data_IF_974837227805
#
_entry.id   IF_974837227805
#
_cell.length_a   1.000
_cell.length_b   1.000
_cell.length_c   1.000
_cell.angle_alpha   90.00
_cell.angle_beta   90.00
_cell.angle_gamma   90.00
#
_symmetry.space_group_name_H-M   'P 1'
#
loop_
_entity.id
_entity.type
_entity.pdbx_description
1 polymer ?
#
# COMPACT_ATOMS: atom_id res chain seq x y z
N UNK A 1 7.13 0.12 17.81
CA UNK A 1 5.46 0.26 17.18
C UNK A 1 5.37 -0.90 16.42
N UNK A 2 4.83 -1.44 16.29
CA UNK A 2 3.96 -2.75 15.58
C UNK A 2 3.84 -2.12 14.17
N UNK A 3 4.33 -2.92 13.07
CA UNK A 3 4.20 -2.19 12.01
C UNK A 3 3.02 -3.13 11.56
N UNK A 4 3.43 -4.68 11.69
CA UNK A 4 2.53 -5.81 10.69
C UNK A 4 0.81 -6.22 11.38
N UNK A 5 0.08 -6.25 10.87
CA UNK A 5 -1.14 -6.76 11.25
C UNK A 5 -1.94 -7.38 10.46
N UNK A 6 -2.88 -8.28 11.44
CA UNK A 6 -3.44 -9.68 10.36
C UNK A 6 -4.82 -9.06 10.26
N UNK A 7 -5.21 -9.33 9.23
CA UNK A 7 -7.03 -8.60 8.94
C UNK A 7 -8.12 -9.44 9.00
N UNK A 8 -7.15 -10.94 8.18
CA UNK A 8 -8.25 -12.01 8.00
C UNK A 8 -7.27 -13.16 7.73
N UNK A 9 -7.25 -13.80 7.81
CA UNK A 9 -6.70 -15.63 7.72
C UNK A 9 -7.88 -16.42 7.36
N UNK A 10 -7.74 -17.55 6.42
CA UNK A 10 -8.96 -18.60 6.22
C UNK A 10 -7.79 -19.20 5.36
N UNK A 11 -8.74 -20.87 5.76
CA UNK A 11 -8.18 -21.92 4.76
C UNK A 11 -6.90 -22.65 4.82
N UNK A 12 -6.52 -23.26 4.10
CA UNK A 12 -5.15 -24.32 4.22
C UNK A 12 -4.51 -24.00 3.46
N UNK A 13 -3.07 -23.91 3.42
CA UNK A 13 -2.44 -23.52 2.44
C UNK A 13 -1.78 -24.98 1.57
N UNK A 14 -1.78 -24.96 0.34
CA UNK A 14 -1.88 -25.82 -0.42
C UNK A 14 -0.14 -25.52 -1.68
N UNK A 15 0.02 -26.53 -2.14
CA UNK A 15 1.34 -26.08 -2.70
C UNK A 15 1.41 -25.43 -4.19
N UNK A 16 2.10 -24.15 -4.10
CA UNK A 16 2.08 -23.24 -5.29
C UNK A 16 3.35 -23.83 -5.85
N UNK A 17 2.42 -23.90 -7.55
CA UNK A 17 3.73 -24.17 -8.93
C UNK A 17 3.41 -22.78 -9.25
N UNK A 18 2.94 -21.65 -9.02
CA UNK A 18 2.84 -20.38 -9.83
C UNK A 18 2.50 -19.39 -9.11
N UNK A 19 2.79 -18.24 -9.60
CA UNK A 19 2.47 -16.81 -9.28
C UNK A 19 1.50 -15.97 -10.11
N UNK A 20 0.83 -14.92 -9.46
CA UNK A 20 -0.10 -14.11 -10.17
C UNK A 20 0.05 -12.39 -9.52
N UNK A 21 0.85 -11.84 -9.83
CA UNK A 21 0.65 -10.49 -9.26
C UNK A 21 -0.79 -9.57 -10.09
N UNK A 22 -1.99 -8.77 -9.61
CA UNK A 22 -2.89 -8.66 -9.68
C UNK A 22 -2.58 -7.08 -9.29
N UNK A 23 -1.90 -6.78 -10.11
CA UNK A 23 -1.46 -4.96 -9.89
C UNK A 23 -0.91 -4.55 -11.63
N UNK A 24 -1.41 -3.43 -11.88
CA UNK A 24 -0.86 -2.34 -12.76
C UNK A 24 0.30 -1.57 -12.17
N UNK A 25 0.80 -1.14 -11.10
CA UNK A 25 2.26 -0.95 -10.53
C UNK A 25 2.92 -1.28 -11.05
N UNK A 26 3.98 -0.62 -11.51
CA UNK A 26 5.39 -1.07 -11.73
C UNK A 26 6.42 -1.08 -10.84
N UNK A 27 5.89 -0.45 -9.89
CA UNK A 27 6.74 -0.98 -8.72
C UNK A 27 6.77 -1.97 -7.74
N UNK A 28 5.25 -2.67 -7.75
CA UNK A 28 4.90 -3.86 -7.36
C UNK A 28 5.45 -5.07 -8.31
N UNK A 29 5.63 -5.01 -9.34
CA UNK A 29 6.00 -5.67 -10.58
C UNK A 29 7.44 -5.91 -10.24
N UNK A 30 8.24 -4.74 -10.02
CA UNK A 30 9.68 -4.71 -10.13
C UNK A 30 9.66 -5.49 -8.54
N UNK A 31 9.08 -5.51 -7.33
CA UNK A 31 9.65 -5.78 -5.99
C UNK A 31 9.28 -7.33 -5.76
N UNK A 32 8.59 -8.09 -6.76
CA UNK A 32 7.62 -9.42 -6.59
C UNK A 32 8.32 -10.09 -7.98
N UNK A 33 9.75 -9.51 -8.85
CA UNK A 33 10.43 -10.28 -10.07
C UNK A 33 10.74 -11.35 -9.94
N UNK A 34 11.40 -11.73 -8.01
CA UNK A 34 11.64 -12.74 -7.89
C UNK A 34 11.18 -14.10 -8.14
N UNK A 35 9.64 -13.97 -7.76
CA UNK A 35 8.25 -14.77 -8.09
C UNK A 35 8.13 -15.34 -9.18
N UNK A 36 8.76 -14.66 -10.00
CA UNK A 36 8.70 -14.83 -11.82
C UNK A 36 7.25 -14.84 -12.26
N UNK A 37 6.65 -14.00 -11.70
CA UNK A 37 4.96 -13.72 -11.98
C UNK A 37 4.48 -13.79 -13.22
N UNK A 38 3.44 -14.28 -13.16
CA UNK A 38 2.15 -13.70 -14.45
C UNK A 38 1.63 -12.35 -13.78
N UNK A 39 1.64 -11.64 -14.63
CA UNK A 39 1.41 -10.17 -14.45
C UNK A 39 -0.33 -10.05 -14.74
N UNK A 40 -1.50 -9.73 -14.53
CA UNK A 40 -2.71 -9.34 -14.69
C UNK A 40 -3.55 -8.20 -13.73
N UNK A 41 -4.35 -7.64 -14.65
CA UNK A 41 -4.80 -5.96 -13.84
C UNK A 41 -6.00 -6.70 -13.66
N UNK A 42 -6.62 -6.32 -12.33
CA UNK A 42 -7.87 -6.00 -12.19
C UNK A 42 -8.41 -5.05 -11.47
N UNK A 43 -9.64 -4.20 -12.36
CA UNK A 43 -10.33 -3.33 -11.94
C UNK A 43 -11.66 -3.57 -10.92
N UNK A 44 -11.67 -2.66 -9.55
CA UNK A 44 -12.59 -2.59 -8.76
C UNK A 44 -13.49 -1.66 -8.58
N UNK A 45 -14.41 -1.48 -7.88
CA UNK A 45 -15.31 -0.45 -7.72
C UNK A 45 -14.56 0.40 -6.31
N UNK A 46 -13.49 0.85 -6.46
CA UNK A 46 -12.60 1.18 -5.52
C UNK A 46 -13.46 2.33 -4.42
N UNK A 47 -13.92 3.18 -4.84
CA UNK A 47 -14.96 4.22 -4.52
C UNK A 47 -16.47 3.61 -3.56
N UNK A 48 -16.66 2.90 -4.19
CA UNK A 48 -18.07 1.29 -3.61
C UNK A 48 -17.77 1.02 -2.75
N UNK A 49 -16.52 0.05 -2.81
CA UNK A 49 -16.06 -0.41 -1.71
C UNK A 49 -15.72 0.47 0.01
N UNK A 50 -15.04 1.99 -0.48
CA UNK A 50 -14.93 2.97 0.27
C UNK A 50 -15.66 3.22 1.12
N UNK A 51 -16.73 3.97 0.31
CA UNK A 51 -18.37 4.27 0.93
C UNK A 51 -19.15 3.19 1.61
N UNK A 52 -18.73 1.88 1.67
CA UNK A 52 -19.73 0.97 2.15
C UNK A 52 -18.95 0.53 3.77
N UNK A 53 -17.80 0.43 3.35
CA UNK A 53 -16.91 -0.15 4.53
C UNK A 53 -16.64 1.23 5.53
N UNK A 54 -16.17 2.79 5.00
CA UNK A 54 -16.78 3.87 6.06
C UNK A 54 -17.62 3.58 6.83
N UNK A 55 -18.74 3.36 7.18
CA UNK A 55 -19.67 2.96 7.84
C UNK A 55 -19.38 1.21 8.76
N UNK A 56 -19.22 0.45 8.25
CA UNK A 56 -19.11 -0.96 8.84
C UNK A 56 -18.30 -0.78 9.87
N UNK A 57 -16.79 -0.17 9.82
CA UNK A 57 -16.05 -0.15 11.05
C UNK A 57 -15.75 1.38 11.45
N UNK A 58 -16.67 2.35 12.07
CA UNK A 58 -17.08 3.58 12.45
C UNK A 58 -16.96 3.51 13.80
N UNK A 59 -17.09 2.08 14.47
CA UNK A 59 -16.07 2.01 15.96
C UNK A 59 -15.34 2.21 15.94
N UNK A 60 -14.02 1.97 15.03
CA UNK A 60 -12.63 2.17 14.84
C UNK A 60 -12.09 3.69 15.05
N UNK A 61 -10.86 3.87 15.20
CA UNK A 61 -10.42 5.26 15.10
C UNK A 61 -9.62 5.10 13.66
N UNK A 62 -9.77 6.67 13.02
CA UNK A 62 -9.23 6.25 12.02
C UNK A 62 -8.59 5.82 11.09
N UNK A 63 -7.28 5.72 11.76
CA UNK A 63 -6.04 4.97 11.29
C UNK A 63 -6.14 3.18 11.23
N UNK A 64 -7.14 2.64 12.14
CA UNK A 64 -7.66 1.05 12.13
C UNK A 64 -8.74 0.91 10.74
N UNK A 65 -9.58 2.12 10.93
CA UNK A 65 -10.71 2.24 9.89
C UNK A 65 -10.13 2.15 8.51
N UNK A 66 -9.42 3.13 8.35
CA UNK A 66 -8.52 3.42 7.40
C UNK A 66 -7.58 2.20 7.16
N UNK A 67 -7.14 1.66 7.23
CA UNK A 67 -6.11 0.44 7.22
C UNK A 67 -7.44 -0.58 6.95
N UNK A 68 -8.23 -1.07 7.76
CA UNK A 68 -8.93 -2.65 7.51
C UNK A 68 -10.13 -2.06 6.13
N UNK A 69 -10.04 -0.53 6.08
CA UNK A 69 -10.92 -0.05 3.99
C UNK A 69 -9.91 -0.66 3.26
N UNK A 70 -8.33 -0.32 3.25
CA UNK A 70 -7.68 -0.81 2.28
C UNK A 70 -7.10 -2.19 1.57
N UNK A 71 -7.07 -3.35 3.33
CA UNK A 71 -7.81 -4.66 3.28
C UNK A 71 -8.80 -4.91 2.42
N UNK A 72 -10.09 -4.33 2.56
CA UNK A 72 -11.33 -5.37 1.70
C UNK A 72 -10.96 -4.66 0.12
N UNK A 73 -10.05 -3.11 -0.66
CA UNK A 73 -10.02 -2.87 -1.46
C UNK A 73 -9.01 -4.41 -2.41
N UNK A 74 -7.82 -4.87 -1.32
CA UNK A 74 -6.82 -5.69 -1.58
C UNK A 74 -7.19 -6.94 -1.75
N UNK A 75 -8.52 -6.93 -1.04
CA UNK A 75 -8.93 -8.59 -1.17
C UNK A 75 -10.26 -8.79 -2.53
N UNK A 76 -11.09 -7.27 -2.40
CA UNK A 76 -11.50 -7.79 -3.64
C UNK A 76 -11.14 -7.42 -5.12
N UNK A 77 -9.99 -7.15 -5.05
CA UNK A 77 -8.67 -7.07 -6.02
C UNK A 77 -8.51 -8.44 -6.99
N UNK A 78 -8.77 -9.32 -5.45
CA UNK A 78 -8.70 -11.09 -5.59
C UNK A 78 -9.85 -12.18 -5.74
N UNK A 79 -10.76 -11.12 -6.15
CA UNK A 79 -12.18 -11.68 -6.22
C UNK A 79 -11.98 -12.17 -8.07
N UNK A 80 -11.52 -13.04 -8.21
CA UNK A 80 -11.30 -13.54 -9.48
C UNK A 80 -11.43 -14.98 -9.74
N UNK A 81 -11.45 -15.41 -10.95
CA UNK A 81 -11.31 -17.01 -11.03
C UNK A 81 -10.12 -17.79 -10.30
N UNK A 82 -10.21 -18.53 -9.42
CA UNK A 82 -9.03 -18.91 -9.22
C UNK A 82 -8.41 -19.96 -9.93
N UNK A 83 -7.14 -20.51 -9.92
CA UNK A 83 -6.63 -21.99 -10.69
C UNK A 83 -6.44 -23.01 -9.03
N UNK A 84 -6.07 -24.15 -9.13
CA UNK A 84 -5.25 -24.51 -8.43
C UNK A 84 -3.70 -24.67 -8.19
N UNK A 85 -3.46 -24.21 -7.13
CA UNK A 85 -1.99 -24.47 -6.82
C UNK A 85 -1.06 -23.08 -7.74
N UNK A 86 -2.12 -22.33 -7.56
CA UNK A 86 -1.50 -20.71 -7.72
C UNK A 86 -1.96 -19.74 -6.68
N UNK A 87 -1.06 -18.52 -6.11
CA UNK A 87 -0.81 -17.68 -5.58
C UNK A 87 -1.11 -16.66 -6.06
N UNK A 88 -2.13 -15.76 -5.96
CA UNK A 88 -2.78 -14.31 -6.20
C UNK A 88 -2.49 -13.47 -5.10
N UNK A 89 -1.92 -12.19 -5.32
CA UNK A 89 -0.70 -11.77 -5.32
C UNK A 89 -1.56 -10.20 -5.77
N UNK A 90 -2.21 -9.50 -4.64
CA UNK A 90 -2.94 -8.37 -4.91
C UNK A 90 -2.46 -7.54 -3.36
N UNK A 91 -2.72 -6.33 -3.95
CA UNK A 91 -2.27 -4.91 -2.69
C UNK A 91 -2.81 -3.50 -2.89
N UNK A 92 -2.84 -2.67 -1.93
CA UNK A 92 -3.52 -1.59 -1.88
C UNK A 92 -3.04 -0.74 -1.12
N UNK A 93 -2.59 0.74 -1.34
CA UNK A 93 -1.86 1.50 -0.20
C UNK A 93 -2.26 3.05 -0.41
N UNK A 94 -2.39 3.56 0.81
CA UNK A 94 -3.39 4.85 0.51
C UNK A 94 -2.39 5.79 1.89
N UNK A 95 -2.07 6.70 1.79
CA UNK A 95 -1.83 7.94 2.52
C UNK A 95 -2.28 8.80 3.68
N UNK A 96 -2.17 8.61 4.91
CA UNK A 96 -3.39 9.03 5.89
C UNK A 96 -2.27 10.13 6.38
N UNK A 97 -3.00 11.29 6.69
CA UNK A 97 -2.55 12.76 7.08
C UNK A 97 -3.66 13.46 7.60
N UNK A 98 -3.61 13.89 8.81
CA UNK A 98 -4.46 15.01 9.46
C UNK A 98 -5.88 14.32 9.37
N UNK A 99 -5.71 12.99 9.97
CA UNK A 99 -7.14 12.12 9.87
C UNK A 99 -7.92 11.97 8.56
N UNK A 100 -7.07 12.43 7.36
CA UNK A 100 -7.69 12.41 6.30
C UNK A 100 -6.66 11.12 5.23
N UNK A 101 -7.60 10.66 4.32
CA UNK A 101 -6.85 9.70 3.00
C UNK A 101 -6.60 10.42 2.16
N UNK A 102 -5.16 10.66 1.56
CA UNK A 102 -4.96 10.99 0.16
C UNK A 102 -4.18 9.93 -0.69
N UNK A 103 -5.78 10.44 -1.50
CA UNK A 103 -5.79 9.22 -2.80
C UNK A 103 -4.76 9.96 -4.28
N UNK A 104 -4.70 9.15 -5.07
CA UNK A 104 -4.36 10.19 -6.02
C UNK A 104 -4.27 11.24 -6.16
N UNK A 105 -3.69 12.24 -6.28
CA UNK A 105 -4.16 13.83 -6.70
C UNK A 105 -5.02 14.02 -8.11
N UNK A 106 -5.60 14.73 -8.64
CA UNK A 106 -6.39 14.76 -9.85
C UNK A 106 -5.26 15.61 -10.91
N UNK A 107 -4.52 16.66 -10.34
CA UNK A 107 -3.84 17.52 -11.23
C UNK A 107 -2.46 17.80 -10.37
N UNK A 108 -2.15 18.43 -10.92
CA UNK A 108 -0.60 19.35 -10.45
C UNK A 108 -0.42 20.14 -9.10
N UNK A 109 -1.97 20.68 -9.22
CA UNK A 109 -1.89 22.31 -8.08
C UNK A 109 -2.58 21.15 -6.86
N UNK A 110 -3.24 20.11 -6.77
CA UNK A 110 -3.48 19.27 -5.76
C UNK A 110 -2.59 18.73 -5.51
N UNK A 111 -1.60 18.06 -6.60
CA UNK A 111 -0.30 17.16 -6.23
C UNK A 111 0.04 18.07 -5.37
N UNK A 112 0.96 19.72 -5.81
CA UNK A 112 1.60 19.92 -4.63
C UNK A 112 0.67 20.98 -3.00
N UNK A 113 -0.27 20.84 -3.58
CA UNK A 113 -1.09 21.12 -2.13
C UNK A 113 -0.91 19.93 -0.99
N UNK A 114 -1.24 18.52 -1.62
CA UNK A 114 -1.30 17.39 -1.05
C UNK A 114 0.76 17.22 -0.19
N UNK A 115 1.64 17.80 -1.51
CA UNK A 115 2.84 17.73 -1.01
C UNK A 115 3.44 18.40 -0.09
N UNK A 116 3.02 19.68 0.19
CA UNK A 116 3.25 21.22 0.67
C UNK A 116 3.03 20.72 2.27
N UNK A 117 1.94 20.16 2.33
CA UNK A 117 0.59 19.45 3.73
C UNK A 117 2.09 18.73 4.82
N UNK A 118 2.75 18.29 4.17
CA UNK A 118 3.84 17.23 4.94
C UNK A 118 4.64 17.67 5.70
N UNK A 119 4.83 18.92 5.07
CA UNK A 119 6.21 19.54 5.55
C UNK A 119 5.95 20.12 7.55
N UNK A 120 6.87 19.51 7.94
CA UNK A 120 6.77 19.78 9.59
C UNK A 120 5.76 19.09 10.31
N UNK A 121 5.19 17.77 9.58
CA UNK A 121 4.81 16.82 10.28
C UNK A 121 4.75 16.13 10.33
N UNK A 122 4.49 14.54 10.68
CA UNK A 122 4.13 12.91 10.64
C UNK A 122 2.69 12.67 9.60
N UNK A 123 3.05 11.93 8.88
CA UNK A 123 2.12 10.95 8.52
C UNK A 123 2.42 9.51 8.16
N UNK A 124 0.98 8.63 8.09
CA UNK A 124 1.08 7.35 7.75
C UNK A 124 0.91 6.98 6.54
N UNK A 125 1.84 5.43 5.91
CA UNK A 125 1.47 5.12 4.82
C UNK A 125 1.21 3.13 5.29
N UNK A 126 -0.06 2.92 5.02
CA UNK A 126 -0.38 1.83 5.03
C UNK A 126 -0.37 1.17 3.53
N UNK A 127 0.10 -0.36 3.60
CA UNK A 127 0.20 -0.78 2.54
C UNK A 127 -0.57 -2.60 2.98
N UNK A 128 -2.07 -2.37 2.39
CA UNK A 128 -2.11 -4.05 2.76
C UNK A 128 -2.14 -4.78 1.36
N UNK A 129 -2.15 -6.09 1.58
CA UNK A 129 -1.51 -7.22 1.13
C UNK A 129 -3.07 -8.86 0.93
N UNK A 130 -3.24 -9.04 0.04
CA UNK A 130 -4.13 -10.40 -0.11
C UNK A 130 -2.98 -11.14 -0.81
N UNK A 131 -2.53 -12.13 -0.06
CA UNK A 131 -2.67 -13.62 -0.34
C UNK A 131 -3.38 -14.43 -0.46
N UNK A 132 -3.87 -15.16 -2.02
CA UNK A 132 -5.18 -15.95 -2.12
C UNK A 132 -5.12 -17.05 -3.03
N UNK A 133 -5.57 -18.31 -2.84
CA UNK A 133 -4.94 -19.59 -3.08
C UNK A 133 -6.51 -19.83 -3.63
N UNK A 134 -6.95 -21.14 -4.36
CA UNK A 134 -8.56 -21.79 -4.24
C UNK A 134 -8.61 -22.32 -2.59
N UNK A 135 -7.95 -22.27 -1.82
CA UNK A 135 -7.91 -22.93 -1.15
C UNK A 135 -8.01 -22.14 0.58
N UNK A 136 -7.27 -20.85 0.47
CA UNK A 136 -6.84 -20.17 1.52
C UNK A 136 -6.91 -18.82 1.16
N UNK A 137 -7.21 -17.96 2.21
CA UNK A 137 -7.24 -16.29 2.06
C UNK A 137 -6.25 -16.07 3.18
N UNK A 138 -5.04 -14.86 2.84
CA UNK A 138 -4.81 -14.35 4.18
C UNK A 138 -4.61 -12.56 3.56
N UNK A 139 -5.14 -11.90 4.08
CA UNK A 139 -4.80 -10.67 4.09
C UNK A 139 -4.49 -9.99 5.07
N UNK A 140 -3.20 -9.02 5.09
CA UNK A 140 -2.79 -8.22 6.43
C UNK A 140 -2.30 -7.00 5.88
N UNK A 141 -2.01 -5.93 6.60
CA UNK A 141 -1.71 -4.68 6.29
C UNK A 141 -0.54 -4.44 7.24
N UNK A 142 0.64 -3.46 6.68
CA UNK A 142 1.86 -3.07 7.07
C UNK A 142 1.67 -1.32 7.13
N UNK A 143 2.37 -0.94 8.33
CA UNK A 143 2.19 0.80 8.66
C UNK A 143 3.24 1.35 8.79
N UNK A 144 4.29 2.56 7.87
CA UNK A 144 4.87 2.91 8.33
C UNK A 144 4.52 4.34 8.40
N UNK A 145 5.26 5.13 8.95
CA UNK A 145 5.36 6.29 9.31
C UNK A 145 6.58 7.42 9.28
N UNK A 146 6.32 8.52 8.29
CA UNK A 146 6.99 9.06 7.87
C UNK A 146 6.99 10.83 8.23
N UNK A 147 8.03 11.23 9.19
CA UNK A 147 8.41 12.69 9.36
C UNK A 147 8.91 13.12 8.40
N UNK A 148 8.41 14.55 7.84
CA UNK A 148 8.91 15.63 6.67
C UNK A 148 9.54 16.48 7.87
N UNK A 149 10.84 17.16 6.94
CA UNK A 149 11.38 18.00 7.72
C UNK A 149 10.41 19.56 7.68
N UNK A 150 10.58 20.28 8.78
CA UNK A 150 9.84 21.76 8.82
C UNK A 150 10.63 22.48 7.64
N UNK A 151 9.44 23.25 7.42
CA UNK A 151 9.77 24.02 5.62
C UNK A 151 10.73 25.06 5.89
N UNK A 152 11.67 25.36 4.99
CA UNK A 152 12.37 26.40 5.42
C UNK A 152 12.51 26.60 3.86
N UNK A 153 12.76 27.98 3.08
CA UNK A 153 12.90 28.78 2.15
C UNK A 153 13.47 28.03 0.66
N UNK A 154 14.95 27.16 1.25
CA UNK A 154 15.36 26.39 0.39
C UNK A 154 15.24 25.25 -0.35
N UNK A 155 13.85 24.67 0.30
CA UNK A 155 13.18 23.50 -0.27
C UNK A 155 12.15 24.15 -1.31
N UNK A 156 11.73 25.34 -1.47
CA UNK A 156 10.98 25.76 -2.64
C UNK A 156 11.26 25.27 -3.97
N UNK A 157 12.76 25.94 -4.33
CA UNK A 157 13.05 24.87 -5.61
C UNK A 157 13.21 23.31 -5.67
N UNK A 158 13.29 23.18 -4.57
CA UNK A 158 13.15 21.70 -4.96
C UNK A 158 11.49 20.97 -4.91
N UNK A 159 10.87 21.76 -3.77
CA UNK A 159 9.37 20.97 -4.66
C UNK A 159 8.80 21.39 -5.81
N UNK A 160 8.65 22.47 -6.28
CA UNK A 160 8.61 23.42 -7.57
C UNK A 160 9.26 22.08 -8.35
N UNK A 161 10.39 21.78 -8.51
CA UNK A 161 11.14 20.67 -9.58
C UNK A 161 10.53 19.70 -9.67
N UNK A 162 10.21 18.90 -8.22
CA UNK A 162 10.11 17.70 -7.95
C UNK A 162 8.56 17.54 -8.39
N UNK A 163 7.61 18.43 -8.11
CA UNK A 163 6.29 18.07 -8.87
C UNK A 163 6.37 18.42 -10.43
N UNK A 164 6.78 18.97 -11.03
CA UNK A 164 7.00 19.67 -12.21
C UNK A 164 7.61 18.39 -13.26
N UNK A 165 8.54 18.24 -12.55
CA UNK A 165 9.53 16.73 -13.07
C UNK A 165 8.68 15.33 -13.22
N UNK A 166 8.35 15.05 -12.11
CA UNK A 166 7.94 14.10 -11.76
C UNK A 166 6.27 13.63 -11.75
N UNK A 167 5.74 14.96 -12.05
CA UNK A 167 4.39 14.62 -11.97
C UNK A 167 3.75 13.63 -11.23
N UNK A 168 3.77 13.46 -9.68
CA UNK A 168 3.43 12.19 -9.08
C UNK A 168 1.74 12.13 -9.27
N UNK A 169 1.06 12.56 -10.06
CA UNK A 169 -0.36 12.09 -10.82
C UNK A 169 -0.86 10.31 -10.49
N UNK A 170 0.43 9.58 -10.50
CA UNK A 170 -0.10 8.23 -10.69
C UNK A 170 0.31 7.45 -9.01
N UNK A 171 0.83 8.53 -8.15
CA UNK A 171 0.63 7.82 -6.68
C UNK A 171 -0.16 8.49 -6.06
N UNK A 172 -0.59 7.68 -4.86
CA UNK A 172 -1.26 8.05 -3.43
C UNK A 172 -0.68 8.93 -2.74
N UNK A 173 -1.12 10.33 -2.52
CA UNK A 173 -0.63 11.49 -1.61
C UNK A 173 0.47 12.43 -2.28
N UNK A 174 0.64 11.91 -3.84
CA UNK A 174 1.33 12.95 -4.70
C UNK A 174 3.16 12.70 -4.08
N UNK A 175 3.35 11.90 -4.03
CA UNK A 175 5.20 11.06 -3.79
C UNK A 175 5.17 9.71 -3.90
N UNK A 176 6.17 9.50 -4.46
CA UNK A 176 7.31 8.00 -4.19
C UNK A 176 8.32 8.47 -3.40
N UNK A 177 8.44 7.14 -2.54
CA UNK A 177 9.70 7.93 -1.40
C UNK A 177 11.39 7.71 -2.32
N UNK A 178 11.10 6.86 -3.39
CA UNK A 178 12.80 6.63 -4.54
C UNK A 178 12.50 7.85 -5.19
N UNK A 179 11.93 8.82 -5.17
CA UNK A 179 12.01 9.72 -5.99
C UNK A 179 11.96 11.25 -5.60
N UNK A 180 12.27 11.24 -3.97
CA UNK A 180 12.07 12.12 -3.59
C UNK A 180 13.71 12.71 -3.00
N UNK A 181 14.07 14.33 -3.06
CA UNK A 181 15.28 14.54 -2.37
C UNK A 181 15.31 14.35 -1.20
N UNK A 182 16.25 13.71 -0.68
CA UNK A 182 16.83 12.80 1.09
C UNK A 182 16.35 14.28 1.85
N UNK A 183 16.62 15.60 1.32
CA UNK A 183 16.44 16.83 2.20
C UNK A 183 15.00 16.61 2.81
N UNK A 184 13.71 15.88 1.74
CA UNK A 184 12.76 16.63 2.56
C UNK A 184 12.14 15.60 3.61
N UNK A 185 12.60 14.48 3.87
CA UNK A 185 12.32 12.92 4.78
C UNK A 185 13.22 13.39 6.20
N UNK A 186 12.68 13.81 7.29
CA UNK A 186 14.03 13.66 8.88
C UNK A 186 13.80 12.56 9.37
N UNK A 187 12.61 11.37 9.03
CA UNK A 187 12.88 10.35 9.71
C UNK A 187 11.38 9.11 8.98
N UNK A 188 12.09 8.13 8.86
CA UNK A 188 11.47 6.79 8.82
C UNK A 188 11.26 5.56 10.02
N UNK A 189 9.33 5.42 10.29
CA UNK A 189 9.57 4.06 10.60
C UNK A 189 8.81 3.22 10.29
N UNK A 190 9.48 2.03 10.43
CA UNK A 190 8.88 0.90 9.49
C UNK A 190 9.37 0.23 8.44
N UNK A 191 8.35 -0.64 7.41
CA UNK A 191 9.39 -0.94 6.12
C UNK A 191 9.04 -0.16 5.20
N UNK A 192 10.02 0.53 4.73
CA UNK A 192 10.12 1.53 3.65
C UNK A 192 9.65 0.63 2.39
N UNK A 193 9.53 -0.48 2.54
CA UNK A 193 8.69 -1.37 1.02
C UNK A 193 6.86 -1.36 1.68
N UNK A 194 6.38 -0.85 2.54
CA UNK A 194 5.71 -0.12 2.57
C UNK A 194 4.87 0.67 1.92
N UNK A 195 5.98 1.86 1.95
CA UNK A 195 5.70 3.19 1.90
C UNK A 195 6.15 3.53 0.39
N UNK A 196 7.01 2.13 -0.53
CA UNK A 196 6.90 1.95 -2.20
C UNK A 196 5.52 1.40 -2.44
N UNK A 197 4.46 0.25 -1.70
CA UNK A 197 3.53 -0.23 -2.20
C UNK A 197 3.65 -1.38 -1.96
N UNK A 198 4.54 -2.33 -1.69
CA UNK A 198 4.55 -4.16 -0.97
C UNK A 198 5.58 -4.12 0.02
N UNK A 199 4.89 -4.62 1.28
CA UNK A 199 5.96 -5.10 2.28
C UNK A 199 6.52 -6.69 1.93
N UNK A 200 7.97 -6.80 1.37
CA UNK A 200 8.25 -7.63 0.48
C UNK A 200 9.13 -8.72 1.65
N UNK A 201 9.29 -7.98 2.73
CA UNK A 201 9.88 -8.99 3.61
C UNK A 201 8.71 -9.88 4.25
N UNK A 202 7.66 -9.27 4.72
CA UNK A 202 6.78 -10.14 5.20
C UNK A 202 5.98 -10.74 4.03
N UNK A 203 5.66 -10.18 3.19
CA UNK A 203 5.15 -10.98 1.44
C UNK A 203 5.92 -12.50 1.53
N UNK A 204 7.05 -12.09 1.42
CA UNK A 204 8.27 -13.30 1.15
C UNK A 204 7.96 -14.23 2.69
N UNK A 205 8.20 -14.13 3.81
CA UNK A 205 8.04 -14.79 4.85
C UNK A 205 6.39 -15.50 4.80
N UNK A 206 5.69 -14.97 4.55
CA UNK A 206 4.34 -15.47 4.49
C UNK A 206 4.27 -16.26 3.17
N UNK A 207 4.97 -16.44 2.38
CA UNK A 207 5.00 -17.05 1.15
C UNK A 207 5.81 -18.59 1.56
N UNK A 208 7.15 -17.98 1.90
CA UNK A 208 8.09 -19.25 2.39
C UNK A 208 8.14 -19.47 3.56
N UNK A 209 7.97 -19.43 4.50
CA UNK A 209 7.48 -19.74 5.56
C UNK A 209 6.55 -20.28 5.97
N UNK A 210 6.75 -21.96 6.53
CA UNK A 210 5.23 -22.85 7.19
C UNK A 210 5.34 -22.31 8.46
N UNK A 211 5.76 -21.41 9.34
CA UNK A 211 5.33 -21.55 11.04
C UNK A 211 4.27 -21.23 11.28
N UNK A 212 3.98 -20.10 10.26
CA UNK A 212 2.15 -19.42 11.08
C UNK A 212 1.00 -20.23 9.98
N UNK A 213 0.82 -21.12 9.48
CA UNK A 213 -0.12 -22.10 9.29
C UNK A 213 -0.51 -23.22 10.17
N UNK A 214 0.48 -23.82 11.04
CA UNK A 214 0.44 -24.49 11.76
C UNK A 214 -0.36 -24.31 13.46
N UNK A 215 -0.51 -23.14 13.39
CA UNK A 215 -1.44 -23.01 14.57
C UNK A 215 -3.30 -22.76 14.12
#
# INVERSE_FOLDING_TARGET
MQTVFQYQREGKREPISSYVVLSNSPRRKELLKFLKPHITSVEVDERGIEEYFMNQFASDDFLTRAAKRCCEISKAKSEIKLAPEHLYISADTIIIADEQIFNKPKDLTEAEEMFRSYFGKSHYVVTSVCLRTSQSLDVFYTLAQIDFVDYYPALEELIQSYIFEKQPLDKAGAYGIQELDPRFVASIYGDVHTIIGLPVAEVSCRIFDDRDFEK
#
